data_IF_240004113704
#
_entry.id   IF_240004113704
#
_cell.length_a   1.000
_cell.length_b   1.000
_cell.length_c   1.000
_cell.angle_alpha   90.00
_cell.angle_beta   90.00
_cell.angle_gamma   90.00
#
_symmetry.space_group_name_H-M   'P 1'
#
loop_
_entity.id
_entity.type
_entity.pdbx_description
1 polymer ?
#
# COMPACT_ATOMS: atom_id res chain seq x y z
N UNK A 1 0.23 -35.73 -15.03
CA UNK A 1 -0.93 -34.56 -15.25
C UNK A 1 -1.22 -33.78 -14.11
N UNK A 2 -0.23 -32.41 -14.71
CA UNK A 2 -0.29 -31.39 -13.16
C UNK A 2 -1.29 -30.16 -13.66
N UNK A 3 -2.03 -30.36 -12.76
CA UNK A 3 -3.42 -29.31 -13.23
C UNK A 3 -3.14 -27.92 -12.75
N UNK A 4 -2.62 -27.26 -14.03
CA UNK A 4 -2.76 -26.07 -13.91
C UNK A 4 -4.29 -25.03 -13.44
N UNK A 5 -4.18 -25.07 -12.42
CA UNK A 5 -5.63 -24.43 -12.03
C UNK A 5 -5.21 -22.82 -12.59
N UNK A 6 -5.76 -22.44 -13.65
CA UNK A 6 -5.64 -21.27 -14.28
C UNK A 6 -6.81 -21.11 -13.70
N UNK A 7 -7.10 -19.92 -12.69
CA UNK A 7 -8.30 -19.64 -12.33
C UNK A 7 -8.94 -18.47 -13.09
N UNK A 8 -9.02 -19.01 -14.16
CA UNK A 8 -9.60 -18.03 -14.45
C UNK A 8 -11.12 -17.43 -14.37
N UNK A 9 -11.09 -16.53 -13.38
CA UNK A 9 -12.27 -15.91 -13.38
C UNK A 9 -12.99 -15.50 -14.26
N UNK A 10 -14.53 -16.30 -14.19
CA UNK A 10 -15.46 -15.28 -15.40
C UNK A 10 -15.37 -14.46 -15.24
N UNK A 11 -14.48 -13.70 -16.85
CA UNK A 11 -14.77 -11.98 -16.46
C UNK A 11 -16.03 -11.71 -16.68
N UNK A 12 -17.00 -11.73 -15.88
CA UNK A 12 -18.24 -10.79 -16.23
C UNK A 12 -17.98 -9.47 -16.40
N UNK A 13 -18.39 -9.59 -17.56
CA UNK A 13 -18.53 -7.90 -18.38
C UNK A 13 -19.55 -7.03 -17.57
N UNK A 14 -19.23 -6.69 -16.42
CA UNK A 14 -20.02 -5.87 -15.30
C UNK A 14 -19.29 -4.42 -16.31
N UNK A 15 -20.10 -3.92 -17.10
CA UNK A 15 -19.82 -2.11 -17.53
C UNK A 15 -20.28 -1.70 -16.17
N UNK A 16 -19.85 -0.91 -15.51
CA UNK A 16 -19.73 -0.15 -14.67
C UNK A 16 -20.28 1.15 -14.45
N UNK A 17 -21.59 1.35 -14.40
CA UNK A 17 -21.78 2.71 -14.87
C UNK A 17 -21.54 4.30 -13.62
N UNK A 18 -20.68 3.54 -12.31
CA UNK A 18 -19.88 4.76 -12.03
C UNK A 18 -18.84 4.17 -11.20
N UNK A 19 -18.10 5.37 -11.51
CA UNK A 19 -17.25 5.78 -10.69
C UNK A 19 -16.53 5.97 -9.33
N UNK A 20 -16.12 5.38 -8.70
CA UNK A 20 -16.11 5.84 -7.00
C UNK A 20 -14.93 6.28 -6.28
N UNK A 21 -14.08 6.02 -6.77
CA UNK A 21 -12.53 6.31 -6.09
C UNK A 21 -11.64 6.63 -7.13
N UNK A 22 -11.86 6.35 -8.78
CA UNK A 22 -10.77 7.62 -9.55
C UNK A 22 -11.71 8.07 -10.09
N UNK A 23 -10.76 9.60 -10.37
CA UNK A 23 -11.41 10.68 -10.32
C UNK A 23 -10.44 11.49 -10.96
N UNK A 24 -10.23 11.59 -12.49
CA UNK A 24 -8.93 12.19 -12.82
C UNK A 24 -8.55 13.63 -12.11
N UNK A 25 -7.89 14.37 -11.84
CA UNK A 25 -7.26 15.75 -11.25
C UNK A 25 -6.41 16.32 -11.83
N UNK A 26 -5.97 17.13 -11.83
CA UNK A 26 -5.21 17.76 -12.14
C UNK A 26 -3.78 17.84 -10.74
N UNK A 27 -4.40 17.78 -9.37
CA UNK A 27 -3.88 17.98 -8.30
C UNK A 27 -3.90 16.61 -7.13
N UNK A 28 -2.94 17.00 -6.32
CA UNK A 28 -3.36 16.08 -5.36
C UNK A 28 -2.18 14.70 -5.66
N UNK A 29 -2.38 13.42 -5.23
CA UNK A 29 -2.35 12.36 -4.95
C UNK A 29 -2.39 11.87 -5.58
N UNK A 30 -4.05 12.03 -6.43
CA UNK A 30 -4.32 11.37 -7.62
C UNK A 30 -3.69 11.92 -9.02
N UNK A 31 -3.41 12.93 -9.00
CA UNK A 31 -2.68 13.24 -10.35
C UNK A 31 -1.62 12.74 -10.47
N UNK A 32 -1.01 11.40 -9.45
CA UNK A 32 0.28 11.21 -9.69
C UNK A 32 0.08 9.25 -9.66
N UNK A 33 -1.42 9.45 -9.42
CA UNK A 33 -1.83 7.77 -9.56
C UNK A 33 -1.66 7.27 -11.01
N UNK A 34 -1.40 6.36 -11.52
CA UNK A 34 -1.53 5.59 -12.44
C UNK A 34 -0.81 4.14 -12.29
N UNK A 35 -0.98 3.12 -12.88
CA UNK A 35 -0.63 1.49 -12.67
C UNK A 35 1.04 1.57 -12.58
N UNK A 36 1.55 2.28 -12.79
CA UNK A 36 2.86 1.91 -12.73
C UNK A 36 3.73 2.65 -11.30
N UNK A 37 3.08 3.72 -11.36
CA UNK A 37 3.69 4.32 -9.90
C UNK A 37 2.96 3.34 -8.47
N UNK A 38 1.74 2.85 -8.71
CA UNK A 38 0.84 1.96 -7.94
C UNK A 38 1.65 0.86 -7.79
N UNK A 39 2.32 -0.17 -8.86
CA UNK A 39 3.26 -1.10 -8.79
C UNK A 39 4.89 -1.10 -7.75
N UNK A 40 4.82 0.65 -7.84
CA UNK A 40 6.51 0.92 -7.58
C UNK A 40 6.21 0.76 -5.81
N UNK A 41 4.78 1.78 -5.70
CA UNK A 41 4.24 1.92 -4.24
C UNK A 41 3.70 0.63 -3.69
N UNK A 42 3.14 -0.46 -4.35
CA UNK A 42 2.47 -1.79 -3.75
C UNK A 42 3.52 -2.42 -3.86
N UNK A 43 4.21 -2.77 -4.71
CA UNK A 43 5.03 -3.63 -5.02
C UNK A 43 5.92 -3.95 -4.25
N UNK A 44 6.81 -3.03 -4.04
CA UNK A 44 7.86 -2.45 -3.46
C UNK A 44 7.71 -1.69 -1.88
N UNK A 45 6.50 -1.75 -1.42
CA UNK A 45 6.20 -1.40 -0.15
C UNK A 45 7.13 -1.58 0.90
N UNK A 46 7.24 -3.06 1.34
CA UNK A 46 7.90 -3.54 2.27
C UNK A 46 9.03 -2.80 2.55
N UNK A 47 9.97 -2.09 1.11
CA UNK A 47 11.30 -1.22 1.80
C UNK A 47 11.31 -0.26 2.14
N UNK A 48 10.35 0.16 2.61
CA UNK A 48 9.49 1.17 3.56
C UNK A 48 10.67 0.48 5.09
N UNK A 49 10.55 -0.85 5.30
CA UNK A 49 11.23 -1.04 6.40
C UNK A 49 12.65 -1.00 6.31
N UNK A 50 13.44 -0.80 7.54
CA UNK A 50 14.60 -0.81 7.79
C UNK A 50 15.28 -2.52 7.66
N UNK A 51 14.44 -3.27 7.18
CA UNK A 51 15.29 -4.77 7.25
C UNK A 51 15.21 -4.91 5.31
N UNK A 52 14.67 -4.22 4.73
CA UNK A 52 15.01 -4.69 3.32
C UNK A 52 16.10 -3.63 2.75
N UNK A 53 16.78 -3.89 1.65
CA UNK A 53 17.69 -3.00 1.40
C UNK A 53 17.08 -2.79 0.13
N UNK A 54 16.95 -1.34 -0.16
CA UNK A 54 16.13 -0.26 -0.87
C UNK A 54 17.29 -0.61 -2.33
N UNK A 55 17.91 -0.74 -2.29
CA UNK A 55 19.02 -0.89 -3.64
C UNK A 55 18.62 -2.20 -4.59
N UNK A 56 18.49 -1.80 -5.92
CA UNK A 56 17.96 -3.15 -6.61
C UNK A 56 18.18 -4.37 -6.96
N UNK A 57 19.60 -4.18 -7.00
CA UNK A 57 20.10 -5.24 -7.11
C UNK A 57 20.96 -5.91 -6.00
N UNK A 58 20.15 -6.02 -4.94
CA UNK A 58 20.51 -6.29 -3.97
C UNK A 58 19.19 -7.09 -3.01
N UNK A 59 18.23 -6.88 -3.80
CA UNK A 59 16.50 -7.47 -3.94
C UNK A 59 16.88 -9.23 -4.11
N UNK A 60 16.53 -9.85 -3.32
CA UNK A 60 16.79 -11.65 -4.02
C UNK A 60 15.54 -11.54 -4.80
N UNK A 61 14.71 -11.00 -5.71
CA UNK A 61 13.58 -11.36 -5.86
C UNK A 61 13.45 -12.82 -6.55
N UNK A 62 13.90 -13.24 -7.63
CA UNK A 62 14.38 -14.62 -7.91
C UNK A 62 14.03 -15.61 -6.86
N UNK A 63 14.64 -15.66 -5.58
CA UNK A 63 14.78 -16.72 -4.56
C UNK A 63 13.24 -16.17 -4.26
N UNK A 64 12.82 -14.86 -3.25
CA UNK A 64 11.47 -14.83 -3.22
C UNK A 64 10.39 -14.94 -3.48
N UNK A 65 10.37 -15.13 -5.07
CA UNK A 65 9.26 -15.14 -5.75
C UNK A 65 9.40 -16.67 -5.86
N UNK A 66 10.11 -17.77 -6.32
CA UNK A 66 10.23 -18.63 -6.00
C UNK A 66 9.97 -19.08 -4.52
N UNK A 67 10.36 -18.69 -3.66
CA UNK A 67 9.72 -19.33 -2.18
C UNK A 67 8.09 -19.16 -1.97
N UNK A 68 7.74 -17.83 -2.21
CA UNK A 68 6.43 -17.69 -2.78
C UNK A 68 5.38 -18.29 -3.53
N UNK A 69 5.75 -18.70 -4.43
CA UNK A 69 5.53 -19.76 -5.80
C UNK A 69 5.29 -21.09 -5.15
N UNK A 70 6.35 -21.58 -4.09
CA UNK A 70 6.28 -23.19 -3.56
C UNK A 70 5.66 -23.14 -2.75
N UNK A 71 5.18 -21.73 -1.66
CA UNK A 71 4.13 -21.96 -0.99
C UNK A 71 2.91 -22.01 -1.42
N UNK A 72 2.18 -21.32 -2.41
CA UNK A 72 1.34 -21.08 -2.92
C UNK A 72 0.88 -22.76 -4.03
N UNK A 73 1.54 -22.70 -4.41
CA UNK A 73 1.33 -23.93 -5.18
C UNK A 73 0.95 -25.40 -4.61
N UNK A 74 1.24 -25.31 -3.63
CA UNK A 74 1.19 -26.88 -2.38
C UNK A 74 0.42 -26.47 -1.40
N UNK A 75 -0.45 -25.58 -0.93
CA UNK A 75 -0.88 -24.80 0.19
C UNK A 75 -0.81 -25.69 1.74
N UNK A 76 -1.90 -26.66 1.50
CA UNK A 76 -1.99 -27.93 2.53
C UNK A 76 -0.87 -28.37 3.30
N UNK A 77 0.29 -28.87 2.43
CA UNK A 77 1.61 -29.31 3.29
C UNK A 77 1.35 -28.18 3.85
N UNK A 78 2.19 -26.79 3.54
CA UNK A 78 2.83 -25.92 4.32
C UNK A 78 1.70 -25.53 5.15
N UNK A 79 0.45 -24.58 5.16
CA UNK A 79 -0.56 -25.00 6.69
C UNK A 79 -0.48 -26.33 7.94
N UNK A 80 0.08 -27.05 7.15
CA UNK A 80 -0.14 -28.44 7.77
C UNK A 80 1.54 -28.42 8.68
N UNK A 81 2.77 -27.98 8.32
CA UNK A 81 3.64 -27.42 9.12
C UNK A 81 3.30 -26.15 9.98
N UNK A 82 3.00 -25.67 9.25
CA UNK A 82 2.30 -24.56 10.16
C UNK A 82 1.78 -24.87 11.47
N UNK A 83 0.66 -26.24 11.21
CA UNK A 83 -0.66 -26.49 11.61
C UNK A 83 -1.88 -25.04 11.17
N UNK A 84 -3.03 -25.54 11.12
CA UNK A 84 -4.14 -24.94 10.99
C UNK A 84 -4.98 -24.59 11.93
N UNK A 85 -4.67 -24.76 12.86
CA UNK A 85 -4.89 -23.61 14.19
C UNK A 85 -4.35 -22.23 14.31
N UNK A 86 -3.11 -22.30 14.18
CA UNK A 86 -2.31 -21.39 13.83
C UNK A 86 -2.79 -20.28 12.34
N UNK A 87 -2.73 -21.10 11.82
CA UNK A 87 -3.18 -20.29 10.30
C UNK A 87 -4.28 -19.82 10.58
N UNK A 88 -5.54 -20.22 10.49
CA UNK A 88 -6.90 -19.65 11.18
C UNK A 88 -6.44 -18.77 12.05
N UNK A 89 -5.91 -18.84 13.01
CA UNK A 89 -6.03 -17.61 14.25
C UNK A 89 -5.05 -16.50 14.46
N UNK A 90 -4.00 -17.19 13.12
CA UNK A 90 -2.65 -15.99 13.05
C UNK A 90 -3.03 -14.96 11.72
N UNK A 91 -3.65 -15.55 10.53
CA UNK A 91 -3.14 -15.65 9.60
C UNK A 91 -4.55 -14.65 9.13
N UNK A 92 -5.57 -15.66 9.13
CA UNK A 92 -7.24 -15.52 8.35
C UNK A 92 -8.44 -14.61 9.30
N UNK A 93 -8.17 -15.07 10.32
CA UNK A 93 -9.46 -14.39 11.61
C UNK A 93 -8.90 -13.74 12.46
N UNK A 94 -9.31 -12.55 13.44
CA UNK A 94 -8.97 -12.07 14.85
C UNK A 94 -9.18 -12.78 16.10
N UNK A 95 -8.70 -13.77 15.70
CA UNK A 95 -8.83 -14.80 17.06
C UNK A 95 -7.64 -14.45 18.18
N UNK A 96 -6.19 -13.86 17.60
CA UNK A 96 -4.86 -13.32 18.31
C UNK A 96 -5.12 -11.78 18.18
N UNK A 97 -4.49 -11.40 19.65
CA UNK A 97 -4.52 -9.76 19.44
C UNK A 97 -3.35 -9.46 19.64
N UNK A 98 -2.42 -10.59 20.51
CA UNK A 98 -0.82 -10.10 20.53
C UNK A 98 -0.20 -9.65 18.84
N UNK A 99 0.62 -8.83 18.94
CA UNK A 99 1.12 -8.39 17.96
C UNK A 99 2.06 -8.91 17.58
N UNK A 100 2.70 -10.21 18.11
CA UNK A 100 3.63 -11.56 17.57
C UNK A 100 2.94 -12.44 16.79
N UNK A 101 1.47 -12.44 16.78
CA UNK A 101 0.25 -13.56 16.43
C UNK A 101 -1.08 -12.74 15.47
N UNK A 102 -0.92 -11.27 15.59
CA UNK A 102 -1.84 -10.52 14.84
C UNK A 102 -1.61 -10.36 13.37
N UNK A 103 -1.12 -11.26 12.87
CA UNK A 103 -0.39 -11.50 11.08
C UNK A 103 -2.23 -11.32 10.11
N UNK A 104 -3.40 -11.22 10.74
CA UNK A 104 -4.71 -11.03 10.45
C UNK A 104 -4.92 -9.66 10.49
N UNK A 105 -4.31 -8.80 10.92
CA UNK A 105 -4.31 -7.57 11.09
C UNK A 105 -3.97 -6.57 9.31
N UNK A 106 -2.90 -7.19 9.14
CA UNK A 106 -2.54 -6.48 7.57
C UNK A 106 -3.45 -6.94 6.78
N UNK A 107 -3.84 -8.50 6.66
CA UNK A 107 -4.38 -9.21 5.59
C UNK A 107 -6.09 -8.24 5.80
N UNK A 108 -6.56 -8.07 6.53
CA UNK A 108 -7.40 -7.36 6.51
C UNK A 108 -7.52 -5.81 6.18
N UNK A 109 -6.31 -5.24 6.49
CA UNK A 109 -6.58 -3.75 6.12
C UNK A 109 -6.03 -3.36 4.73
N UNK A 110 -4.75 -4.26 4.58
CA UNK A 110 -4.11 -4.15 3.40
C UNK A 110 -4.61 -4.93 2.45
N UNK A 111 -4.40 -5.77 2.23
CA UNK A 111 -5.10 -6.94 1.48
C UNK A 111 -6.73 -7.48 1.05
N UNK A 112 -7.58 -7.05 1.82
CA UNK A 112 -8.95 -6.76 2.14
C UNK A 112 -9.56 -5.66 1.48
N UNK A 113 -9.20 -4.58 2.22
CA UNK A 113 -9.98 -3.42 2.04
C UNK A 113 -9.19 -2.71 1.37
N UNK A 114 -7.71 -2.11 1.81
CA UNK A 114 -7.13 -1.76 0.80
C UNK A 114 -6.72 -2.03 -0.72
N UNK A 115 -6.35 -3.47 -0.49
CA UNK A 115 -6.02 -4.67 -1.93
C UNK A 115 -7.51 -4.03 -3.09
N UNK A 116 -8.68 -4.54 -2.25
CA UNK A 116 -10.07 -4.08 -3.06
C UNK A 116 -10.31 -2.83 -3.32
N UNK A 117 -10.15 -1.50 -2.65
CA UNK A 117 -9.62 -0.21 -2.74
C UNK A 117 -8.97 -0.07 -4.06
N UNK A 118 -7.57 -1.14 -4.02
CA UNK A 118 -6.79 -0.65 -5.17
C UNK A 118 -7.25 -1.25 -6.35
N UNK A 119 -7.32 -2.62 -6.02
CA UNK A 119 -8.32 -3.11 -7.71
C UNK A 119 -9.26 -2.48 -8.44
N UNK A 120 -10.22 -2.32 -7.59
CA UNK A 120 -11.17 -0.83 -8.12
C UNK A 120 -10.52 0.70 -8.85
N UNK A 121 -9.70 1.25 -8.04
CA UNK A 121 -9.24 2.31 -8.06
C UNK A 121 -8.39 2.23 -9.77
N UNK A 122 -7.74 1.19 -9.98
CA UNK A 122 -7.21 0.49 -11.23
C UNK A 122 -8.23 -0.10 -12.35
N UNK A 123 -9.29 -0.70 -12.03
CA UNK A 123 -10.53 -0.60 -13.00
C UNK A 123 -11.09 0.24 -13.42
N UNK A 124 -11.13 1.52 -12.26
CA UNK A 124 -11.67 2.77 -12.91
C UNK A 124 -10.64 3.44 -13.81
N UNK A 125 -9.70 3.31 -13.07
CA UNK A 125 -8.48 4.12 -13.96
C UNK A 125 -8.49 3.76 -15.62
N UNK A 126 -8.26 2.44 -15.93
CA UNK A 126 -8.28 1.84 -16.95
C UNK A 126 -9.96 1.99 -18.22
N UNK A 127 -10.77 2.51 -17.48
CA UNK A 127 -12.05 2.47 -17.80
C UNK A 127 -12.40 3.77 -18.38
N UNK A 128 -11.80 5.17 -17.37
CA UNK A 128 -11.45 6.37 -17.26
C UNK A 128 -11.21 6.33 -18.81
N UNK A 129 -10.06 6.09 -19.06
CA UNK A 129 -8.80 6.13 -20.11
C UNK A 129 -9.08 5.65 -21.39
N UNK A 130 -10.48 4.44 -21.53
CA UNK A 130 -10.63 3.91 -22.26
C UNK A 130 -9.90 2.82 -22.66
N UNK A 131 -9.01 2.27 -21.76
CA UNK A 131 -8.30 0.92 -22.20
C UNK A 131 -9.30 -0.49 -22.49
N UNK A 132 -8.35 -1.27 -23.39
CA UNK A 132 -9.25 -2.26 -23.51
C UNK A 132 -9.40 -3.02 -22.58
N UNK A 133 -10.47 -4.10 -22.31
CA UNK A 133 -10.83 -4.64 -21.25
C UNK A 133 -10.29 -4.57 -19.57
N UNK A 134 -10.96 -3.24 -19.48
CA UNK A 134 -10.29 -2.35 -18.03
C UNK A 134 -9.95 -3.89 -17.10
N UNK A 135 -10.88 -4.55 -16.70
CA UNK A 135 -10.89 -5.31 -15.95
C UNK A 135 -9.56 -6.71 -15.92
N UNK A 136 -9.28 -6.78 -17.31
CA UNK A 136 -8.39 -7.41 -16.94
C UNK A 136 -7.24 -7.70 -16.98
N UNK A 137 -6.74 -5.90 -17.15
CA UNK A 137 -5.57 -4.85 -16.91
C UNK A 137 -5.78 -4.81 -15.34
N UNK A 138 -6.63 -4.18 -14.78
CA UNK A 138 -6.78 -4.36 -13.51
C UNK A 138 -6.36 -5.57 -12.93
N UNK A 139 -6.61 -6.71 -13.21
CA UNK A 139 -6.41 -8.07 -12.37
C UNK A 139 -4.69 -8.39 -12.55
N UNK A 140 -4.28 -8.14 -13.72
CA UNK A 140 -3.13 -8.50 -14.07
C UNK A 140 -2.16 -7.58 -13.33
N UNK A 141 -2.43 -6.04 -13.45
CA UNK A 141 -1.82 -4.86 -12.35
C UNK A 141 -1.96 -5.41 -10.64
N UNK A 142 -3.20 -5.33 -10.57
CA UNK A 142 -2.90 -5.61 -9.04
C UNK A 142 -2.51 -6.94 -9.12
N UNK A 143 -2.68 -7.98 -9.65
CA UNK A 143 -1.85 -9.30 -9.07
C UNK A 143 -0.18 -9.31 -9.20
N UNK A 144 0.05 -8.16 -10.45
CA UNK A 144 1.78 -8.40 -10.25
C UNK A 144 2.27 -7.20 -9.11
N UNK A 145 1.31 -6.61 -8.68
CA UNK A 145 1.49 -5.61 -7.64
C UNK A 145 1.74 -6.52 -6.05
N UNK A 146 1.13 -7.19 -5.66
CA UNK A 146 0.92 -8.17 -4.32
C UNK A 146 2.24 -9.40 -5.16
N UNK A 147 2.17 -9.58 -5.73
CA UNK A 147 2.91 -10.95 -5.88
C UNK A 147 4.65 -10.09 -6.06
N UNK A 148 4.83 -9.20 -6.22
CA UNK A 148 6.26 -8.52 -6.04
C UNK A 148 6.26 -8.09 -4.91
N UNK A 149 5.39 -7.49 -4.04
CA UNK A 149 5.61 -7.39 -2.96
C UNK A 149 5.92 -8.26 -1.81
N UNK A 150 5.29 -9.46 -1.91
CA UNK A 150 5.54 -10.83 -1.50
C UNK A 150 6.99 -11.38 -1.87
N UNK A 151 6.86 -11.32 -2.96
CA UNK A 151 8.57 -11.96 -3.68
C UNK A 151 9.74 -10.72 -2.40
N UNK A 152 9.78 -9.52 -2.39
CA UNK A 152 10.82 -8.12 -1.92
C UNK A 152 10.68 -9.01 -0.87
N UNK A 153 9.74 -9.07 0.25
CA UNK A 153 9.55 -9.59 1.42
C UNK A 153 10.00 -11.01 2.00
N UNK A 154 9.64 -11.63 1.16
CA UNK A 154 9.96 -13.13 0.96
C UNK A 154 12.12 -12.94 0.92
N UNK A 155 12.47 -12.25 0.33
CA UNK A 155 14.31 -12.12 0.42
C UNK A 155 14.57 -12.82 -0.38
N UNK A 156 15.67 -13.21 0.70
CA UNK A 156 16.73 -14.82 0.63
C UNK A 156 16.04 -15.91 1.22
N UNK A 157 15.09 -16.07 1.71
CA UNK A 157 14.58 -16.95 2.72
C UNK A 157 14.17 -18.34 1.83
N UNK A 158 13.80 -19.35 2.16
CA UNK A 158 13.39 -20.54 1.19
C UNK A 158 12.75 -21.17 2.33
N UNK A 159 11.89 -21.77 2.51
CA UNK A 159 11.32 -22.43 4.12
C UNK A 159 9.53 -22.50 3.82
N UNK A 160 8.99 -22.68 5.00
CA UNK A 160 7.74 -22.98 5.17
C UNK A 160 7.13 -21.28 5.16
N UNK A 161 6.22 -20.33 4.16
CA UNK A 161 5.73 -19.25 5.14
C UNK A 161 4.47 -19.09 4.57
N UNK A 162 3.80 -19.22 5.84
CA UNK A 162 1.99 -18.77 5.76
C UNK A 162 1.67 -17.83 5.07
N UNK A 163 2.07 -16.46 4.82
CA UNK A 163 1.47 -15.19 4.66
C UNK A 163 0.98 -14.92 3.09
N UNK A 164 2.28 -15.79 2.03
CA UNK A 164 1.57 -15.43 1.31
C UNK A 164 0.80 -16.36 0.55
N UNK A 165 0.53 -17.17 1.69
CA UNK A 165 -1.20 -18.02 1.15
C UNK A 165 -2.37 -17.55 1.42
N UNK A 166 -2.38 -16.63 2.57
CA UNK A 166 -3.76 -15.98 2.78
C UNK A 166 -3.89 -14.81 2.22
N UNK A 167 -2.22 -14.16 2.12
CA UNK A 167 -2.39 -13.01 1.40
C UNK A 167 -3.21 -13.05 -0.40
N UNK A 168 -1.74 -14.42 -1.22
CA UNK A 168 -2.47 -14.08 -2.67
C UNK A 168 -3.56 -15.15 -2.60
N UNK A 169 -3.59 -15.71 -2.17
CA UNK A 169 -5.18 -17.24 -2.14
C UNK A 169 -6.43 -16.89 -1.62
N UNK A 170 -6.22 -15.83 -0.68
CA UNK A 170 -7.97 -15.34 0.42
C UNK A 170 -8.19 -14.07 -0.02
N UNK A 171 -6.99 -13.04 0.67
CA UNK A 171 -7.34 -11.46 0.64
C UNK A 171 -7.38 -11.22 -0.46
N UNK A 172 -6.13 -11.07 -1.09
CA UNK A 172 -6.02 -10.73 -2.72
C UNK A 172 -7.20 -11.27 -3.57
N UNK A 173 -8.09 -12.09 -3.24
CA UNK A 173 -9.17 -12.10 -4.45
C UNK A 173 -10.14 -12.05 -3.48
N UNK A 174 -10.72 -12.04 -2.42
CA UNK A 174 -11.15 -11.63 -1.28
C UNK A 174 -11.97 -10.28 -1.64
N UNK A 175 -10.42 -9.19 -1.43
CA UNK A 175 -10.83 -8.26 -1.50
C UNK A 175 -11.41 -7.29 -3.11
N UNK A 176 -10.82 -7.65 -4.28
CA UNK A 176 -11.39 -7.45 -5.22
C UNK A 176 -13.41 -7.66 -5.94
N UNK A 177 -12.92 -8.82 -5.27
CA UNK A 177 -14.48 -9.47 -5.01
C UNK A 177 -15.60 -8.52 -4.02
N UNK A 178 -15.30 -8.28 -2.95
CA UNK A 178 -16.15 -7.51 -1.79
C UNK A 178 -15.73 -6.12 -3.00
N UNK A 179 -15.20 -5.54 -3.21
CA UNK A 179 -15.06 -4.07 -3.88
C UNK A 179 -15.94 -3.82 -5.09
N UNK A 180 -16.05 -4.99 -5.61
CA UNK A 180 -16.81 -5.05 -7.11
C UNK A 180 -18.46 -4.61 -6.90
N UNK A 181 -18.73 -5.16 -5.72
CA UNK A 181 -20.18 -4.82 -5.15
C UNK A 181 -20.08 -3.36 -4.74
N UNK A 182 -20.85 -2.97 -5.51
CA UNK A 182 -21.08 -1.18 -5.48
C UNK A 182 -21.61 -0.34 -3.92
N UNK A 183 -22.34 -1.50 -3.58
CA UNK A 183 -22.64 -0.90 -2.17
C UNK A 183 -21.63 -0.54 -1.18
N UNK A 184 -20.45 -1.60 -1.56
CA UNK A 184 -19.61 -2.00 -0.76
C UNK A 184 -18.28 -0.55 -1.05
N UNK A 185 -18.34 -0.25 -2.23
CA UNK A 185 -17.47 0.74 -2.79
C UNK A 185 -18.32 2.16 -2.60
N UNK A 186 -19.64 2.39 -2.61
CA UNK A 186 -20.40 3.23 -1.90
C UNK A 186 -19.97 3.79 -0.90
N UNK A 187 -19.86 2.56 -0.28
CA UNK A 187 -19.84 2.64 1.58
C UNK A 187 -18.21 3.70 2.06
N UNK A 188 -17.33 2.84 1.54
CA UNK A 188 -15.90 3.34 1.70
C UNK A 188 -15.85 4.77 1.18
N UNK A 189 -16.12 5.31 -0.53
CA UNK A 189 -16.20 6.19 -0.98
C UNK A 189 -16.57 7.17 -0.58
N UNK A 190 -17.95 7.03 -0.25
CA UNK A 190 -19.07 8.23 0.08
C UNK A 190 -19.11 8.37 1.44
N UNK A 191 -19.26 7.25 2.64
CA UNK A 191 -19.29 7.07 4.12
C UNK A 191 -17.83 7.35 4.44
N UNK A 192 -16.75 6.27 4.04
CA UNK A 192 -15.79 6.40 4.83
C UNK A 192 -14.04 7.34 4.05
N UNK A 193 -14.81 7.92 3.11
CA UNK A 193 -14.20 8.84 2.35
C UNK A 193 -13.03 8.38 1.95
N UNK A 194 -12.78 7.25 1.55
CA UNK A 194 -11.58 6.71 1.32
C UNK A 194 -11.02 7.00 0.34
N UNK A 195 -9.30 7.58 0.34
CA UNK A 195 -8.32 7.56 -0.27
C UNK A 195 -7.15 7.33 -0.38
N UNK A 196 -6.58 6.59 -1.70
CA UNK A 196 -5.11 6.78 -1.44
C UNK A 196 -4.35 7.77 -1.68
N UNK A 197 -3.59 7.75 -0.29
CA UNK A 197 -1.94 9.04 -0.41
C UNK A 197 -1.08 8.26 -0.33
N UNK A 198 -0.91 7.01 -1.03
CA UNK A 198 0.50 6.42 -1.07
C UNK A 198 1.53 7.64 -1.43
N UNK A 199 2.44 6.82 -1.63
CA UNK A 199 3.96 8.32 -2.06
C UNK A 199 4.43 8.03 -3.21
N UNK A 200 5.38 9.17 -3.50
CA UNK A 200 6.02 10.11 -4.94
C UNK A 200 6.63 8.86 -5.37
N UNK A 201 6.45 7.60 -5.63
CA UNK A 201 7.99 6.76 -5.90
C UNK A 201 8.77 7.18 -7.15
N UNK A 202 9.75 7.15 -6.39
CA UNK A 202 11.41 7.81 -7.12
C UNK A 202 12.12 7.02 -7.01
N UNK A 203 12.89 6.90 -8.80
CA UNK A 203 14.52 6.33 -8.90
C UNK A 203 15.54 7.30 -8.70
N UNK A 204 16.50 6.76 -7.58
CA UNK A 204 17.76 7.55 -7.54
C UNK A 204 18.98 6.43 -8.14
N UNK A 205 19.24 7.21 -9.46
CA UNK A 205 20.30 6.70 -10.17
C UNK A 205 21.86 6.81 -9.66
N UNK A 206 22.01 7.45 -8.54
CA UNK A 206 23.44 7.28 -8.21
C UNK A 206 23.61 6.11 -6.93
N UNK A 207 22.85 5.66 -6.23
CA UNK A 207 22.48 4.07 -5.52
C UNK A 207 21.67 3.19 -6.34
N UNK A 208 21.22 3.19 -7.11
CA UNK A 208 20.03 2.11 -8.04
C UNK A 208 18.90 1.82 -6.51
N UNK A 209 18.54 2.95 -5.96
CA UNK A 209 17.45 2.65 -5.12
C UNK A 209 15.79 3.31 -5.42
N UNK A 210 15.23 2.56 -4.97
CA UNK A 210 13.98 3.41 -4.59
C UNK A 210 13.30 3.77 -3.53
N UNK A 211 13.17 5.30 -4.12
CA UNK A 211 12.61 6.40 -2.84
C UNK A 211 11.25 6.41 -2.68
N UNK A 212 10.61 7.09 -1.80
CA UNK A 212 9.33 7.32 -1.56
C UNK A 212 8.18 6.37 -1.67
N UNK A 213 8.29 5.56 -2.20
CA UNK A 213 7.39 4.72 -2.19
C UNK A 213 7.10 4.54 -0.89
N UNK A 214 5.15 3.71 -1.64
CA UNK A 214 4.44 3.48 -0.01
C UNK A 214 3.15 3.25 -0.46
N UNK A 215 2.20 2.08 0.03
CA UNK A 215 0.91 2.49 -0.55
C UNK A 215 0.57 2.79 0.87
N UNK A 216 -0.60 3.70 0.92
CA UNK A 216 -1.51 4.40 1.48
C UNK A 216 -2.64 4.71 1.69
N UNK A 217 -3.58 4.53 2.50
CA UNK A 217 -4.88 5.04 2.41
C UNK A 217 -5.54 5.72 3.70
N UNK A 218 -6.45 6.67 3.42
CA UNK A 218 -6.89 8.00 4.50
C UNK A 218 -8.57 7.07 4.41
N UNK A 219 -8.73 7.26 5.10
CA UNK A 219 -10.51 7.55 5.57
C UNK A 219 -10.76 8.15 6.54
N UNK A 220 -12.28 8.86 5.90
CA UNK A 220 -12.46 9.81 7.30
C UNK A 220 -14.04 9.41 7.29
N UNK A 221 -14.92 9.31 8.71
CA UNK A 221 -16.06 9.42 8.77
C UNK A 221 -16.39 10.41 9.82
N UNK A 222 -17.58 11.20 8.95
CA UNK A 222 -18.04 12.74 9.50
C UNK A 222 -19.24 11.94 10.54
N UNK A 223 -19.20 11.59 11.93
CA UNK A 223 -20.59 11.51 12.48
C UNK A 223 -21.44 12.74 12.53
N UNK A 224 -22.72 12.57 13.10
CA UNK A 224 -23.99 13.49 12.67
C UNK A 224 -23.60 14.39 13.92
N UNK A 225 -23.86 15.43 13.85
CA UNK A 225 -23.60 16.95 14.41
C UNK A 225 -22.45 17.28 14.80
N UNK A 226 -21.28 16.94 14.51
CA UNK A 226 -19.37 17.11 14.55
C UNK A 226 -19.59 18.03 13.20
N UNK A 227 -18.49 19.11 13.58
CA UNK A 227 -17.82 20.09 12.45
C UNK A 227 -16.53 19.26 11.99
N UNK A 228 -16.18 18.30 12.60
CA UNK A 228 -15.23 17.76 12.23
C UNK A 228 -15.03 16.05 12.08
N UNK A 229 -14.21 15.28 11.42
CA UNK A 229 -14.41 14.11 11.17
C UNK A 229 -13.22 12.90 11.38
N UNK A 230 -13.63 12.41 12.00
CA UNK A 230 -13.20 11.21 12.50
C UNK A 230 -12.21 10.55 11.23
N UNK A 231 -10.20 10.07 11.71
CA UNK A 231 -9.89 10.18 10.44
C UNK A 231 -8.88 8.94 10.49
N UNK A 232 -8.75 7.82 9.96
CA UNK A 232 -7.79 6.60 9.56
C UNK A 232 -7.28 6.65 9.06
N UNK A 233 -5.81 6.71 8.98
CA UNK A 233 -4.55 6.41 8.03
C UNK A 233 -4.29 5.36 8.01
N UNK A 234 -4.28 4.16 6.82
CA UNK A 234 -3.30 2.84 6.99
C UNK A 234 -2.51 2.51 6.17
N UNK A 235 -1.86 1.48 5.82
CA UNK A 235 -0.60 1.47 4.81
C UNK A 235 0.67 0.37 5.99
N UNK A 236 1.71 0.44 6.10
CA UNK A 236 2.98 0.30 6.90
C UNK A 236 2.85 1.11 8.46
N UNK A 237 2.08 1.68 8.42
CA UNK A 237 1.68 2.34 10.02
C UNK A 237 0.18 2.79 9.87
N UNK A 238 -0.02 2.80 11.31
CA UNK A 238 -1.64 3.22 11.85
C UNK A 238 -1.76 4.58 12.05
N UNK A 239 -2.26 5.66 11.50
CA UNK A 239 -2.72 6.77 12.55
C UNK A 239 -4.30 6.71 12.51
N UNK A 240 -4.46 7.49 13.94
CA UNK A 240 -5.41 8.08 13.85
C UNK A 240 -5.47 9.58 14.19
N UNK A 241 -6.94 10.13 14.41
CA UNK A 241 -7.12 11.33 14.28
C UNK A 241 -8.40 12.40 13.61
N UNK A 242 -7.80 13.80 14.02
CA UNK A 242 -9.13 14.59 13.32
C UNK A 242 -9.13 15.24 11.90
N UNK A 243 -9.88 15.47 11.04
CA UNK A 243 -9.75 16.11 9.50
C UNK A 243 -10.94 17.42 9.71
N UNK A 244 -10.56 18.81 9.89
CA UNK A 244 -11.28 19.37 9.63
C UNK A 244 -11.16 20.17 8.20
N UNK A 245 -13.23 20.00 8.03
CA UNK A 245 -13.26 20.32 6.80
C UNK A 245 -13.23 22.02 6.26
N UNK A 246 -13.05 22.14 5.23
CA UNK A 246 -13.20 23.79 4.80
C UNK A 246 -14.35 24.11 3.61
N UNK A 247 -14.68 25.18 3.47
CA UNK A 247 -15.84 25.14 2.56
C UNK A 247 -15.80 25.02 1.12
N UNK A 248 -14.05 25.73 0.77
CA UNK A 248 -13.65 25.20 -0.13
C UNK A 248 -13.06 23.89 -0.55
N UNK A 249 -14.03 22.93 0.28
CA UNK A 249 -13.37 21.72 -0.27
C UNK A 249 -11.77 20.88 0.70
N UNK A 250 -11.24 21.81 1.04
CA UNK A 250 -10.02 21.42 1.40
C UNK A 250 -9.80 21.24 2.61
N UNK A 251 -9.43 20.04 3.69
CA UNK A 251 -9.45 19.59 5.07
C UNK A 251 -7.71 19.89 5.55
N UNK A 252 -7.76 19.76 6.43
CA UNK A 252 -6.41 20.17 7.44
C UNK A 252 -6.65 19.06 8.25
N UNK A 253 -5.65 17.99 8.49
CA UNK A 253 -5.93 16.58 9.26
C UNK A 253 -4.80 16.46 10.21
N UNK A 254 -4.74 15.88 11.37
CA UNK A 254 -4.33 15.77 12.03
C UNK A 254 -4.38 14.57 13.03
N UNK A 255 -3.05 13.65 13.11
CA UNK A 255 -3.11 12.53 13.42
C UNK A 255 -1.35 11.82 14.04
N UNK A 256 -1.69 11.01 14.90
CA UNK A 256 -0.78 10.34 15.23
C UNK A 256 -1.30 8.40 15.47
N UNK A 257 -0.16 7.96 15.87
CA UNK A 257 -0.19 6.24 16.19
C UNK A 257 1.07 5.58 15.99
N UNK A 258 0.85 4.02 15.59
CA UNK A 258 2.18 3.25 15.70
C UNK A 258 2.74 3.05 14.22
N UNK A 259 3.81 3.08 14.02
CA UNK A 259 4.19 2.89 12.68
C UNK A 259 5.35 1.23 12.87
N UNK A 260 5.45 0.70 11.72
CA UNK A 260 6.37 -0.44 11.71
C UNK A 260 8.06 -0.01 11.48
N UNK A 261 8.67 0.03 13.02
CA UNK A 261 10.11 0.48 12.90
C UNK A 261 10.94 -0.95 12.71
N UNK A 262 10.63 -2.09 12.75
CA UNK A 262 11.69 -3.06 12.30
C UNK A 262 10.90 -4.60 12.31
N UNK A 263 10.92 -4.95 10.76
CA UNK A 263 10.57 -6.61 10.82
C UNK A 263 11.26 -7.29 11.32
N UNK A 264 10.84 -8.62 12.23
CA UNK A 264 11.50 -9.48 13.14
C UNK A 264 10.98 -10.90 12.77
N UNK A 265 11.68 -11.72 12.71
CA UNK A 265 11.33 -13.06 12.75
C UNK A 265 10.98 -13.30 14.41
N UNK A 266 9.74 -13.79 14.43
CA UNK A 266 9.16 -14.57 15.86
C UNK A 266 9.22 -15.64 16.46
N UNK A 267 9.07 -16.42 15.30
CA UNK A 267 9.69 -18.04 14.70
C UNK A 267 9.63 -18.56 13.85
N UNK A 268 10.67 -19.61 13.83
CA UNK A 268 11.21 -20.23 13.04
C UNK A 268 11.02 -21.83 13.33
N UNK A 269 10.22 -22.28 14.65
CA UNK A 269 10.16 -23.94 14.49
C UNK A 269 9.42 -24.46 13.56
N UNK A 270 9.96 -26.30 13.36
CA UNK A 270 9.26 -26.32 12.80
C UNK A 270 9.41 -26.41 10.77
N UNK A 271 10.16 -25.59 10.99
CA UNK A 271 11.52 -24.56 9.22
C UNK A 271 9.97 -23.70 8.83
N UNK A 272 9.03 -23.35 10.20
CA UNK A 272 8.09 -21.98 9.44
C UNK A 272 8.76 -20.85 9.90
N UNK A 273 8.19 -19.89 9.06
CA UNK A 273 8.66 -18.19 9.27
C UNK A 273 7.54 -17.42 9.35
N UNK A 274 7.41 -16.85 10.66
CA UNK A 274 6.47 -15.62 11.15
C UNK A 274 7.32 -14.64 11.36
N UNK A 275 6.52 -13.87 10.90
CA UNK A 275 6.98 -12.53 10.67
C UNK A 275 6.31 -11.46 11.79
N UNK A 276 6.82 -10.89 12.67
CA UNK A 276 6.34 -9.55 13.50
C UNK A 276 7.38 -8.07 13.09
N UNK A 277 6.23 -6.98 13.73
CA UNK A 277 7.10 -6.02 13.65
C UNK A 277 7.12 -5.42 15.30
N UNK A 278 8.19 -4.49 15.16
CA UNK A 278 8.57 -3.49 16.48
C UNK A 278 7.57 -2.82 16.43
N UNK A 279 7.04 -1.56 16.87
CA UNK A 279 6.30 -0.66 16.80
C UNK A 279 6.94 0.65 17.04
N UNK A 280 6.91 1.50 16.40
CA UNK A 280 7.37 3.08 16.73
C UNK A 280 6.18 4.26 17.30
N UNK A 281 6.28 5.14 17.13
CA UNK A 281 5.52 6.50 17.27
C UNK A 281 5.42 6.96 15.42
N UNK A 282 4.60 7.87 15.63
CA UNK A 282 4.10 8.25 14.18
C UNK A 282 2.93 9.28 14.44
N UNK A 283 3.76 10.23 13.92
CA UNK A 283 2.44 11.76 13.85
C UNK A 283 2.57 12.56 12.23
N UNK A 284 1.32 13.18 12.07
CA UNK A 284 1.57 13.69 10.76
C UNK A 284 0.25 14.83 10.59
N UNK A 285 0.95 15.74 9.79
CA UNK A 285 -0.45 17.01 9.27
C UNK A 285 -0.58 16.53 7.93
N UNK A 286 -1.63 17.04 7.29
CA UNK A 286 -2.20 16.47 5.88
C UNK A 286 -2.93 17.92 5.28
N UNK A 287 -2.89 18.00 4.51
CA UNK A 287 -3.89 19.34 3.60
C UNK A 287 -4.37 18.24 2.47
N UNK A 288 -5.41 18.15 2.23
CA UNK A 288 -5.90 17.85 1.08
C UNK A 288 -7.11 18.68 0.27
N UNK A 289 -7.37 18.43 -0.84
CA UNK A 289 -8.58 19.07 -1.16
C UNK A 289 -9.28 17.71 -2.28
N UNK A 290 -10.54 17.54 -1.19
CA UNK A 290 -11.51 16.74 -2.24
C UNK A 290 -11.01 15.17 -2.13
N UNK A 291 -10.12 15.09 -0.83
CA UNK A 291 -9.84 13.49 -0.82
C UNK A 291 -8.68 13.66 -1.49
N UNK A 292 -7.87 14.25 -2.30
CA UNK A 292 -6.72 14.54 -3.01
C UNK A 292 -5.33 14.74 -2.31
N UNK A 293 -4.57 14.22 -1.79
CA UNK A 293 -3.19 14.83 -0.91
C UNK A 293 -2.50 15.77 -1.47
N UNK A 294 -2.23 16.73 -0.92
CA UNK A 294 -1.84 18.15 -1.47
C UNK A 294 -0.50 18.47 -1.25
N UNK A 295 -0.49 18.35 0.55
CA UNK A 295 1.09 18.10 1.34
C UNK A 295 1.05 17.55 2.34
N UNK A 296 1.94 16.95 3.18
CA UNK A 296 1.98 16.15 4.46
C UNK A 296 3.00 16.54 4.93
N UNK A 297 3.31 16.70 6.34
CA UNK A 297 4.52 16.61 6.74
C UNK A 297 4.34 15.35 8.25
N UNK A 298 4.92 14.21 8.00
CA UNK A 298 5.11 13.36 8.64
C UNK A 298 6.72 13.23 9.88
N UNK A 299 6.19 12.96 11.29
CA UNK A 299 7.24 13.10 12.42
C UNK A 299 7.29 11.65 12.87
N UNK A 300 8.20 10.91 12.87
CA UNK A 300 8.51 9.39 13.64
C UNK A 300 9.84 9.13 14.05
N UNK A 301 10.00 7.65 14.40
CA UNK A 301 10.66 7.60 15.18
C UNK A 301 11.43 6.32 14.43
N UNK A 302 10.83 5.75 13.41
CA UNK A 302 11.10 5.16 12.47
C UNK A 302 12.67 5.69 11.76
N UNK A 303 13.23 3.80 11.69
CA UNK A 303 14.98 3.98 11.63
C UNK A 303 15.26 4.91 10.43
N UNK A 304 14.80 5.17 9.00
CA UNK A 304 14.99 5.35 8.04
C UNK A 304 14.35 6.62 7.66
N UNK A 305 13.36 7.23 8.80
CA UNK A 305 12.51 8.10 8.50
C UNK A 305 11.99 9.34 9.74
N UNK A 306 12.86 10.27 10.02
CA UNK A 306 13.01 10.92 11.08
C UNK A 306 11.73 12.11 11.16
N UNK A 307 11.03 12.30 9.34
CA UNK A 307 10.59 13.56 9.12
C UNK A 307 10.68 13.71 7.60
N UNK A 308 8.65 13.46 6.90
CA UNK A 308 8.87 13.02 5.75
C UNK A 308 7.99 14.69 5.56
N UNK A 309 8.48 15.41 4.14
CA UNK A 309 7.42 16.10 3.59
C UNK A 309 7.36 15.94 2.79
N UNK A 310 5.86 16.03 2.33
CA UNK A 310 5.98 16.17 1.09
C UNK A 310 4.54 16.53 0.15
N UNK A 311 4.62 17.16 -0.88
CA UNK A 311 3.91 18.10 -1.65
C UNK A 311 3.68 17.78 -3.37
N UNK A 312 2.09 17.37 -3.37
CA UNK A 312 1.89 16.69 -4.42
C UNK A 312 1.97 17.64 -5.55
N UNK A 313 1.97 17.59 -6.79
CA UNK A 313 1.67 18.51 -8.14
C UNK A 313 0.11 18.81 -6.97
N UNK A 314 -0.05 20.74 -8.25
CA UNK A 314 -1.28 21.36 -8.16
C UNK A 314 -1.16 21.90 -7.09
N UNK A 315 -0.69 21.94 -5.72
CA UNK A 315 0.21 22.78 -4.69
C UNK A 315 0.66 24.28 -5.09
N UNK A 316 1.70 23.93 -5.70
CA UNK A 316 2.27 25.61 -6.69
C UNK A 316 2.29 25.32 -7.73
N UNK A 317 3.11 26.50 -8.16
CA UNK A 317 2.96 26.40 -10.04
C UNK A 317 4.25 26.97 -10.27
N UNK A 318 4.95 26.82 -10.65
CA UNK A 318 6.20 27.07 -11.59
C UNK A 318 6.04 27.50 -12.66
N UNK A 319 6.17 28.70 -13.85
CA UNK A 319 6.32 28.69 -15.14
C UNK A 319 5.79 27.54 -15.95
N UNK A 320 4.41 27.49 -15.44
CA UNK A 320 3.48 26.63 -16.15
C UNK A 320 3.36 25.18 -15.66
N UNK A 321 4.20 24.59 -14.38
CA UNK A 321 4.72 24.03 -14.58
C UNK A 321 4.43 23.67 -12.52
N UNK A 322 3.68 22.17 -12.55
CA UNK A 322 3.26 21.97 -11.25
C UNK A 322 3.78 20.56 -10.84
N UNK A 323 5.15 20.69 -10.39
CA UNK A 323 5.86 19.74 -9.60
C UNK A 323 5.30 18.91 -8.62
N UNK A 324 5.86 17.30 -7.89
CA UNK A 324 5.31 16.99 -6.92
C UNK A 324 7.09 16.95 -6.56
N UNK A 325 6.83 17.59 -4.71
CA UNK A 325 8.16 17.59 -4.36
C UNK A 325 7.97 16.44 -2.84
N UNK A 326 9.46 16.09 -2.56
CA UNK A 326 9.05 15.22 -1.51
C UNK A 326 11.30 15.77 -0.87
N UNK A 327 10.69 15.69 0.60
CA UNK A 327 11.63 15.40 1.61
C UNK A 327 11.92 14.61 2.64
N UNK A 328 12.51 14.12 2.57
CA UNK A 328 13.31 13.15 3.97
C UNK A 328 14.41 13.18 4.64
N UNK A 329 14.54 13.27 5.98
CA UNK A 329 15.35 13.14 6.66
C UNK A 329 15.23 12.39 7.69
N UNK A 330 16.26 11.02 7.36
CA UNK A 330 16.96 9.77 7.97
C UNK A 330 17.38 10.05 9.47
N UNK A 331 17.28 8.88 10.45
CA UNK A 331 17.87 9.08 12.07
C UNK A 331 19.37 9.67 11.82
N UNK A 332 20.06 9.03 10.88
CA UNK A 332 21.53 9.65 10.41
C UNK A 332 21.36 10.82 9.83
N UNK A 333 20.89 11.16 9.93
CA UNK A 333 20.48 12.68 9.30
C UNK A 333 20.66 12.76 7.71
N UNK A 334 20.87 11.43 7.28
CA UNK A 334 20.77 11.24 5.89
C UNK A 334 19.47 12.01 5.46
N UNK A 335 19.78 13.19 4.05
CA UNK A 335 18.97 14.07 3.46
C UNK A 335 18.50 12.81 2.20
N UNK A 336 16.91 12.63 1.73
CA UNK A 336 16.79 12.20 0.60
C UNK A 336 15.87 13.31 0.33
N UNK A 337 15.62 13.61 -1.07
CA UNK A 337 14.62 14.95 -1.63
C UNK A 337 14.08 14.02 -3.14
N UNK A 338 13.55 13.91 -3.72
CA UNK A 338 13.02 13.88 -5.16
C UNK A 338 11.99 15.00 -5.69
N UNK A 339 11.79 14.82 -7.09
CA UNK A 339 10.60 15.59 -7.64
C UNK A 339 9.91 14.54 -9.02
N UNK A 340 8.81 14.93 -8.64
CA UNK A 340 7.90 13.92 -9.83
C UNK A 340 7.05 15.27 -10.59
N UNK A 341 6.45 14.64 -11.56
CA UNK A 341 5.60 15.39 -12.76
C UNK A 341 4.68 14.59 -13.01
N UNK A 342 3.41 15.26 -13.30
CA UNK A 342 2.25 14.49 -13.14
C UNK A 342 2.04 13.79 -15.01
N UNK A 343 2.99 13.94 -15.70
CA UNK A 343 3.39 13.50 -17.29
C UNK A 343 4.19 12.08 -17.02
N UNK A 344 4.90 11.90 -15.62
CA UNK A 344 5.92 11.12 -15.44
C UNK A 344 5.31 9.46 -14.63
N UNK A 345 5.24 8.38 -14.78
CA UNK A 345 5.26 7.27 -14.21
C UNK A 345 5.79 7.48 -12.95
N UNK A 346 7.05 7.89 -12.64
CA UNK A 346 7.93 8.06 -11.76
C UNK A 346 8.75 8.84 -11.37
N UNK A 347 9.01 9.60 -10.31
CA UNK A 347 10.14 10.73 -9.97
C UNK A 347 11.47 10.42 -10.39
N UNK A 348 12.34 11.59 -9.98
CA UNK A 348 14.05 11.77 -9.78
C UNK A 348 14.06 11.85 -8.24
N UNK A 349 15.24 11.32 -7.96
CA UNK A 349 15.31 11.22 -6.15
C UNK A 349 17.33 11.41 -6.10
N UNK A 350 17.38 12.41 -4.69
CA UNK A 350 18.70 12.35 -4.91
C UNK A 350 18.92 11.51 -3.18
N UNK A 351 20.04 11.46 -2.78
CA UNK A 351 20.35 10.73 -1.40
C UNK A 351 21.71 11.29 -1.09
N UNK A 352 21.95 11.79 0.33
CA UNK A 352 22.99 12.21 0.84
C UNK A 352 24.38 11.42 0.81
N UNK A 353 24.07 10.61 1.21
CA UNK A 353 24.99 9.20 1.62
C UNK A 353 23.98 8.05 1.67
N UNK A 354 25.16 7.04 1.09
CA UNK A 354 24.09 5.74 0.95
C UNK A 354 23.26 5.02 2.13
#
# INVERSE_FOLDING_TARGET
MKLLVIIFFPLLLFAQEKHYFYSPKDYGSVSVFNPFSTFLNCGFDILQSSTHSRELDKISLGIGLKNVWNNIKNPIPKINTFTWKRFISQEVFPLSFTLDKAQWFPNYTLHLVGGGYNFRTLYEYYDTYNYPTPMLLASVSFGLNHLVNEAVENGDYVGVNPDPIADLLIFNIAGPILFMNNDVAKFFAETLNMADWSGMPAYNPTYGTIENQGQHFAMRYQPDGWNSKLFYYMGDHGMAGLSFPKNDGTNLTVAGGAVMRQIRVVDTRDGTRTMSTTLGWIAGFFYDKENSLLASVVFSNRINEKMKVSIYPGMFEFFGISPGVFLHIGNNNQLICGLMFKATPFGLAYRSQK
#
